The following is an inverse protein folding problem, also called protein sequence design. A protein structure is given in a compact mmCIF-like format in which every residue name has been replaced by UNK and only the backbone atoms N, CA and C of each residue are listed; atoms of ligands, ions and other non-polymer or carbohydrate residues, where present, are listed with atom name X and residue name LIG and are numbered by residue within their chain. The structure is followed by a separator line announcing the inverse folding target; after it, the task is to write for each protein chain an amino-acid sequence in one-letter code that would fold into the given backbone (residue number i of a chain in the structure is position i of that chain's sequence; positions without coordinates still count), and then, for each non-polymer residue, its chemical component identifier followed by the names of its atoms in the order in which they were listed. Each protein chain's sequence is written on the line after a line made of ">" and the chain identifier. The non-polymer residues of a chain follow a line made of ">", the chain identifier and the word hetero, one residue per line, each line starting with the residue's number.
data_IF_007330176991
#
_entry.id   IF_007330176991
#
_cell.length_a   1.000
_cell.length_b   1.000
_cell.length_c   1.000
_cell.angle_alpha   90.00
_cell.angle_beta   90.00
_cell.angle_gamma   90.00
#
_symmetry.space_group_name_H-M   'P 1'
#
loop_
_entity.id
_entity.type
_entity.pdbx_description
1 polymer ?
#
# COMPACT_ATOMS: atom_id res chain seq x y z
N UNK A 1 2.81 24.35 -10.64
CA UNK A 1 3.83 23.36 -10.27
C UNK A 1 3.53 22.44 -9.30
N UNK A 2 3.39 21.69 -9.17
CA UNK A 2 2.98 20.42 -8.11
C UNK A 2 4.07 20.91 -6.64
N UNK A 3 3.41 20.36 -5.63
CA UNK A 3 3.81 21.24 -4.29
C UNK A 3 5.08 20.65 -3.87
N UNK A 4 5.28 19.26 -4.20
CA UNK A 4 6.25 18.28 -4.13
C UNK A 4 6.19 17.09 -4.76
N UNK A 5 7.43 16.24 -5.29
CA UNK A 5 7.80 14.90 -5.79
C UNK A 5 8.67 14.36 -4.82
N UNK A 6 8.48 12.87 -4.52
CA UNK A 6 9.40 12.32 -4.37
C UNK A 6 9.16 10.33 -4.39
N UNK A 7 10.26 10.02 -4.21
CA UNK A 7 10.58 8.34 -4.34
C UNK A 7 10.29 7.67 -3.44
N UNK A 8 9.32 6.71 -3.07
CA UNK A 8 8.70 6.17 -2.03
C UNK A 8 9.42 4.47 -1.94
N UNK A 9 9.34 3.62 -1.07
CA UNK A 9 9.50 2.15 -1.27
C UNK A 9 9.37 1.64 -0.16
N UNK A 10 8.11 0.60 0.24
CA UNK A 10 7.38 -0.13 0.86
C UNK A 10 7.27 -1.46 1.01
N UNK A 11 8.17 -2.07 2.36
CA UNK A 11 8.39 -3.69 1.54
C UNK A 11 7.55 -4.74 3.04
N UNK A 12 6.79 -5.79 2.87
CA UNK A 12 6.70 -6.29 4.08
C UNK A 12 5.90 -7.53 3.84
N UNK A 13 5.45 -8.20 4.75
CA UNK A 13 4.76 -9.55 4.77
C UNK A 13 3.56 -9.14 3.81
N UNK A 14 2.60 -9.91 3.47
CA UNK A 14 1.15 -9.66 2.21
C UNK A 14 0.60 -11.27 2.46
N UNK A 15 0.18 -11.75 3.15
CA UNK A 15 -0.52 -13.32 2.89
C UNK A 15 -1.36 -13.60 1.87
N UNK A 16 -1.74 -14.36 1.17
CA UNK A 16 -2.60 -14.87 0.59
C UNK A 16 -3.92 -14.97 1.53
N UNK A 17 -4.94 -13.85 1.17
CA UNK A 17 -6.32 -14.00 1.77
C UNK A 17 -7.47 -14.80 0.73
N UNK A 18 -8.38 -15.12 1.31
CA UNK A 18 -9.14 -15.86 0.72
C UNK A 18 -9.89 -15.31 -0.08
N UNK A 19 -10.52 -15.73 -1.56
CA UNK A 19 -10.96 -15.09 -2.78
C UNK A 19 -12.45 -14.42 -2.26
N UNK A 20 -12.19 -13.54 -1.83
CA UNK A 20 -14.06 -12.76 -0.58
C UNK A 20 -13.31 -11.60 -1.82
N UNK A 21 -14.98 -11.09 -1.80
CA UNK A 21 -15.38 -10.15 -2.92
C UNK A 21 -15.21 -8.85 -1.94
N UNK A 22 -15.24 -7.58 -2.19
CA UNK A 22 -15.06 -6.71 -1.34
C UNK A 22 -15.72 -5.75 -2.46
N UNK A 23 -16.09 -4.38 -1.82
CA UNK A 23 -16.06 -2.70 -2.78
C UNK A 23 -15.40 -1.98 -1.94
N UNK A 24 -14.13 -1.57 -3.47
CA UNK A 24 -13.58 -0.45 -3.12
C UNK A 24 -14.53 1.03 -3.45
N UNK A 25 -14.79 1.67 -2.36
CA UNK A 25 -15.35 2.58 -2.24
C UNK A 25 -14.32 3.62 -3.36
N UNK A 26 -15.23 4.82 -3.73
CA UNK A 26 -14.92 6.04 -4.38
C UNK A 26 -14.12 6.68 -3.58
N UNK A 27 -12.44 7.56 -4.38
CA UNK A 27 -11.52 8.42 -3.71
C UNK A 27 -12.57 9.27 -2.26
N UNK A 28 -12.54 9.40 -1.09
CA UNK A 28 -13.12 10.32 -0.03
C UNK A 28 -12.42 9.43 1.62
N UNK A 29 -13.33 9.75 2.41
CA UNK A 29 -13.16 9.75 3.72
C UNK A 29 -13.28 8.64 3.83
N UNK A 30 -14.46 7.60 3.02
CA UNK A 30 -13.85 5.76 3.85
C UNK A 30 -13.00 4.78 2.79
N UNK A 31 -12.33 5.56 2.11
CA UNK A 31 -10.93 5.26 1.82
C UNK A 31 -10.47 3.84 2.65
N UNK A 32 -10.15 2.65 2.62
CA UNK A 32 -9.25 1.97 3.27
C UNK A 32 -9.91 1.72 4.70
N UNK A 33 -11.17 2.03 4.82
CA UNK A 33 -11.94 1.43 5.83
C UNK A 33 -11.69 0.14 6.02
N UNK A 34 -11.77 -0.41 7.25
CA UNK A 34 -11.48 -2.18 7.19
C UNK A 34 -10.60 -2.78 7.07
N UNK A 35 -9.53 -1.51 6.50
CA UNK A 35 -7.98 -2.85 5.90
C UNK A 35 -6.97 -2.83 7.29
N UNK A 36 -7.20 -2.38 7.87
CA UNK A 36 -6.30 -2.29 9.26
C UNK A 36 -6.66 -3.53 10.11
N UNK A 37 -8.35 -3.58 10.15
CA UNK A 37 -8.91 -5.03 10.78
C UNK A 37 -8.56 -6.13 9.81
N UNK A 38 -8.91 -6.23 8.36
CA UNK A 38 -8.22 -7.27 7.62
C UNK A 38 -6.90 -7.39 7.80
N UNK A 39 -5.89 -6.72 7.67
CA UNK A 39 -4.32 -6.72 8.20
C UNK A 39 -3.97 -7.37 9.54
N UNK A 40 -4.36 -7.36 10.41
CA UNK A 40 -4.47 -7.82 11.71
C UNK A 40 -4.85 -8.96 12.09
N UNK A 41 -6.03 -9.37 11.06
CA UNK A 41 -6.47 -11.17 11.03
C UNK A 41 -5.85 -11.90 10.36
N UNK A 42 -5.04 -11.21 9.10
CA UNK A 42 -4.49 -11.93 8.44
C UNK A 42 -2.93 -11.97 8.83
N UNK A 43 -2.70 -11.37 9.92
CA UNK A 43 -1.33 -11.11 10.92
C UNK A 43 -1.88 -12.33 11.76
N UNK A 44 -2.68 -12.77 12.36
CA UNK A 44 -3.19 -13.12 13.45
C UNK A 44 -3.41 -14.68 13.09
N UNK A 45 -3.82 -14.97 11.91
CA UNK A 45 -3.41 -16.39 11.36
C UNK A 45 -2.41 -16.77 10.88
N UNK A 46 -1.22 -15.98 10.67
CA UNK A 46 -0.01 -16.80 10.09
C UNK A 46 0.48 -16.78 11.60
N UNK A 47 0.25 -15.76 12.63
CA UNK A 47 1.23 -16.58 13.56
C UNK A 47 0.94 -17.29 14.42
N UNK A 48 -0.68 -17.81 14.12
CA UNK A 48 -1.56 -19.14 14.74
C UNK A 48 -0.62 -20.36 13.95
N UNK A 49 -0.54 -20.12 12.35
CA UNK A 49 0.19 -21.40 12.01
C UNK A 49 1.51 -21.50 11.90
N UNK A 50 2.52 -20.56 11.62
CA UNK A 50 4.07 -20.31 12.26
C UNK A 50 4.04 -21.43 14.03
N UNK A 51 3.08 -21.06 15.02
CA UNK A 51 3.26 -21.59 16.36
C UNK A 51 2.82 -23.53 16.40
N UNK A 52 1.85 -23.41 15.35
CA UNK A 52 1.03 -24.78 15.08
C UNK A 52 2.47 -25.69 14.31
N UNK A 53 2.99 -25.24 13.32
CA UNK A 53 4.28 -25.79 12.55
C UNK A 53 5.24 -26.05 13.74
N UNK A 54 5.51 -25.18 14.47
CA UNK A 54 6.92 -25.11 15.67
C UNK A 54 6.55 -26.39 16.68
N UNK A 55 5.34 -26.55 17.24
CA UNK A 55 4.33 -27.54 17.85
C UNK A 55 4.81 -28.92 17.15
N UNK A 56 4.33 -28.85 15.97
CA UNK A 56 4.85 -30.41 14.94
C UNK A 56 6.07 -30.90 14.64
N UNK A 57 6.83 -30.10 15.04
CA UNK A 57 8.26 -30.19 14.44
C UNK A 57 9.13 -31.23 15.99
N UNK A 58 8.89 -32.39 16.04
CA UNK A 58 9.81 -33.70 16.42
C UNK A 58 11.41 -33.21 16.89
N UNK A 59 11.50 -32.98 17.67
CA UNK A 59 13.22 -32.70 17.90
C UNK A 59 13.72 -34.34 17.43
N UNK A 60 14.70 -33.96 16.08
CA UNK A 60 15.39 -34.84 16.29
C UNK A 60 16.27 -35.15 14.87
N UNK A 61 15.69 -34.40 13.55
CA UNK A 61 15.66 -34.25 12.16
C UNK A 61 16.46 -33.04 11.56
N UNK A 62 17.79 -33.13 11.73
CA UNK A 62 18.74 -32.41 10.67
C UNK A 62 18.29 -31.95 9.87
N UNK A 63 18.25 -30.68 9.00
CA UNK A 63 17.73 -30.88 7.36
C UNK A 63 19.81 -30.36 6.76
N UNK A 64 19.43 -31.41 5.75
CA UNK A 64 20.29 -31.39 4.58
C UNK A 64 20.58 -30.37 3.40
N UNK A 65 21.56 -29.11 4.15
CA UNK A 65 21.47 -27.72 3.33
C UNK A 65 22.04 -28.54 1.63
N UNK A 66 21.00 -28.47 0.63
CA UNK A 66 21.61 -28.49 -0.66
C UNK A 66 21.83 -26.87 -1.06
N UNK A 67 22.74 -26.78 -1.70
CA UNK A 67 23.47 -25.33 -2.71
C UNK A 67 23.07 -24.97 -3.59
N UNK A 68 22.48 -23.82 -3.80
CA UNK A 68 22.73 -23.51 -5.48
C UNK A 68 21.17 -23.07 -5.90
N UNK A 69 20.32 -22.19 -4.94
CA UNK A 69 19.11 -21.14 -6.00
C UNK A 69 19.29 -20.08 -5.41
N UNK A 70 19.53 -19.13 -5.94
CA UNK A 70 19.03 -17.82 -6.10
C UNK A 70 17.86 -17.85 -5.20
N UNK A 71 17.78 -17.20 -3.74
CA UNK A 71 16.24 -17.53 -3.09
C UNK A 71 15.96 -16.44 -3.63
N UNK A 72 14.31 -17.18 -4.09
CA UNK A 72 13.26 -16.43 -4.63
C UNK A 72 12.72 -15.66 -3.35
N UNK A 73 12.40 -14.75 -3.18
CA UNK A 73 11.25 -13.96 -1.94
C UNK A 73 10.69 -14.94 -1.37
N UNK A 74 10.88 -15.16 -0.10
CA UNK A 74 9.87 -16.07 0.02
C UNK A 74 8.48 -15.78 0.23
N UNK A 75 7.37 -16.92 -0.30
CA UNK A 75 5.99 -16.71 -0.33
C UNK A 75 5.63 -15.81 0.74
N UNK A 76 5.12 -14.69 0.16
CA UNK A 76 4.29 -13.91 1.02
C UNK A 76 5.11 -12.28 1.32
N UNK A 77 6.22 -12.26 0.53
CA UNK A 77 6.64 -10.56 0.94
C UNK A 77 6.03 -10.24 -0.66
N UNK A 78 5.63 -8.60 -0.35
CA UNK A 78 5.18 -7.68 -1.28
C UNK A 78 6.62 -6.43 -1.02
N UNK A 79 6.65 -5.81 -1.85
CA UNK A 79 7.84 -4.86 -2.33
C UNK A 79 7.24 -4.10 -3.25
N UNK A 80 6.82 -2.54 -3.06
CA UNK A 80 6.07 -1.35 -4.14
C UNK A 80 7.50 -0.89 -3.42
N UNK A 81 8.29 -0.82 -4.88
CA UNK A 81 9.76 -0.22 -5.45
C UNK A 81 9.08 0.84 -6.38
N UNK A 82 10.23 2.37 -5.92
CA UNK A 82 10.46 3.41 -7.04
C UNK A 82 9.21 4.23 -7.50
N UNK A 83 8.00 4.18 -6.14
CA UNK A 83 7.05 4.84 -6.64
C UNK A 83 6.95 6.40 -6.45
N UNK A 84 6.90 6.63 -7.85
CA UNK A 84 6.95 8.05 -8.24
C UNK A 84 6.25 9.28 -7.45
N UNK A 85 5.70 9.72 -6.80
CA UNK A 85 4.89 10.50 -5.81
C UNK A 85 4.92 12.11 -6.27
N UNK A 86 3.67 12.45 -7.03
CA UNK A 86 3.64 13.65 -6.95
C UNK A 86 2.71 14.03 -6.25
N UNK A 87 2.71 15.07 -5.34
CA UNK A 87 1.55 16.31 -4.40
C UNK A 87 1.10 17.49 -5.07
N UNK A 88 0.26 17.51 -5.27
CA UNK A 88 -0.57 18.30 -6.66
C UNK A 88 -1.11 19.70 -5.58
N UNK A 89 -1.60 19.73 -4.32
CA UNK A 89 -1.89 20.59 -3.16
C UNK A 89 -2.44 20.08 -2.24
N UNK A 90 -2.87 21.20 -1.68
CA UNK A 90 -4.04 20.81 -0.64
C UNK A 90 -5.09 20.01 -0.55
N UNK A 91 -5.73 19.48 -0.16
CA UNK A 91 -7.43 18.74 -0.28
C UNK A 91 -7.85 19.64 1.09
N UNK A 92 -8.97 21.17 0.76
CA UNK A 92 -9.38 21.66 2.05
C UNK A 92 -10.37 20.68 2.38
N UNK A 93 -11.52 19.67 1.83
CA UNK A 93 -12.52 19.40 2.08
C UNK A 93 -12.10 18.54 3.16
N UNK A 94 -11.09 18.10 3.34
CA UNK A 94 -10.12 16.49 4.29
C UNK A 94 -9.27 16.97 5.16
N UNK A 95 -9.08 18.29 4.97
CA UNK A 95 -7.39 18.91 5.39
C UNK A 95 -6.27 18.37 5.73
N UNK A 96 -5.78 17.54 4.42
CA UNK A 96 -5.19 16.97 3.74
C UNK A 96 -4.15 17.32 2.60
N UNK A 97 -3.43 16.63 2.08
CA UNK A 97 -2.52 16.86 0.67
C UNK A 97 -3.24 15.58 -0.07
N UNK A 98 -3.13 15.96 -1.59
CA UNK A 98 -3.47 14.88 -2.58
C UNK A 98 -2.70 14.88 -3.31
N UNK A 99 -2.59 14.04 -3.71
CA UNK A 99 -1.10 13.33 -4.73
C UNK A 99 -1.63 12.37 -5.56
N UNK A 100 -0.54 12.22 -6.84
CA UNK A 100 -0.91 11.19 -8.16
C UNK A 100 0.66 10.08 -7.88
N UNK A 101 0.22 8.94 -7.81
CA UNK A 101 1.47 8.05 -8.32
C UNK A 101 1.76 7.73 -9.45
N UNK A 102 2.83 8.51 -10.55
CA UNK A 102 2.68 8.05 -11.52
C UNK A 102 3.14 6.84 -12.54
N UNK A 103 4.17 6.20 -11.29
CA UNK A 103 4.84 4.93 -11.83
C UNK A 103 5.30 4.46 -10.49
N UNK A 104 5.79 2.95 -10.93
CA UNK A 104 6.41 2.70 -9.80
C UNK A 104 6.23 0.76 -10.09
N UNK A 105 7.09 0.02 -9.30
CA UNK A 105 7.07 -1.42 -9.50
C UNK A 105 6.52 -1.99 -8.38
N UNK A 106 6.09 -3.50 -8.44
CA UNK A 106 5.73 -4.75 -7.51
C UNK A 106 6.31 -5.32 -7.73
N UNK A 107 7.23 -5.93 -6.56
CA UNK A 107 7.90 -7.42 -6.97
C UNK A 107 7.22 -8.62 -5.60
N UNK A 108 7.48 -9.65 -5.64
CA UNK A 108 7.06 -10.26 -4.27
C UNK A 108 5.81 -11.60 -4.42
N UNK A 109 4.89 -11.74 -3.97
CA UNK A 109 3.98 -12.25 -4.03
C UNK A 109 2.62 -12.09 -5.26
N UNK A 110 2.65 -10.40 -5.72
CA UNK A 110 2.78 -10.33 -6.63
C UNK A 110 3.64 -9.83 -8.11
N UNK A 111 3.62 -9.38 -9.38
CA UNK A 111 4.78 -8.72 -9.70
C UNK A 111 4.05 -8.13 -10.72
N UNK A 112 4.27 -7.08 -10.77
CA UNK A 112 4.01 -5.89 -11.98
C UNK A 112 4.66 -4.36 -12.11
N UNK A 113 3.82 -3.44 -13.08
CA UNK A 113 4.12 -2.48 -13.11
C UNK A 113 3.04 -1.25 -12.95
N UNK A 114 3.83 -0.35 -11.66
CA UNK A 114 2.16 0.82 -11.30
C UNK A 114 2.22 1.57 -12.45
N UNK A 115 1.13 2.09 -12.62
CA UNK A 115 0.73 2.31 -14.46
C UNK A 115 0.31 3.53 -13.78
N UNK A 116 -1.04 3.96 -13.00
CA UNK A 116 -1.38 4.90 -12.04
C UNK A 116 -1.27 4.83 -10.84
N UNK A 117 -1.85 5.90 -10.37
CA UNK A 117 -1.93 5.69 -8.66
C UNK A 117 -2.74 7.12 -8.28
N UNK A 118 -3.51 7.02 -7.26
CA UNK A 118 -3.33 8.61 -6.36
C UNK A 118 -2.57 8.16 -4.61
N UNK A 119 -2.67 9.69 -4.06
CA UNK A 119 -2.17 9.47 -2.78
C UNK A 119 -3.11 10.48 -1.99
N UNK A 120 -3.60 10.09 -0.72
CA UNK A 120 -3.79 11.15 0.08
C UNK A 120 -3.34 10.95 1.58
N UNK A 121 -2.47 12.13 1.66
CA UNK A 121 -1.37 12.41 2.99
C UNK A 121 -2.43 12.94 3.37
N UNK A 122 -2.21 12.61 4.99
CA UNK A 122 -2.51 13.54 6.46
C UNK A 122 -3.92 13.91 6.15
N UNK A 123 -4.52 13.24 5.48
CA UNK A 123 -6.35 13.89 5.55
C UNK A 123 -6.99 13.25 7.02
N UNK A 124 -7.61 14.32 7.52
CA UNK A 124 -8.48 14.24 8.63
C UNK A 124 -8.90 12.30 8.88
N UNK A 125 -9.47 12.28 9.60
CA UNK A 125 -10.18 11.02 10.10
C UNK A 125 -10.56 11.02 11.36
N UNK A 126 -11.86 10.01 12.11
CA UNK A 126 -12.19 9.83 13.05
C UNK A 126 -11.18 9.79 14.11
N UNK A 127 -9.94 8.90 14.04
CA UNK A 127 -8.86 8.75 15.14
C UNK A 127 -7.31 9.31 14.57
N UNK A 128 -7.63 10.45 14.31
CA UNK A 128 -6.31 11.24 13.99
C UNK A 128 -6.58 11.26 12.35
N UNK A 129 -5.14 11.26 12.09
CA UNK A 129 -4.78 11.83 10.44
C UNK A 129 -4.53 10.34 9.83
N UNK A 130 -4.97 10.23 8.75
CA UNK A 130 -4.74 8.80 7.56
C UNK A 130 -3.96 9.40 6.24
N UNK A 131 -2.86 8.67 5.93
CA UNK A 131 -2.59 8.91 4.85
C UNK A 131 -3.16 7.43 3.69
N UNK A 132 -3.62 7.11 2.82
CA UNK A 132 -3.94 6.37 2.01
C UNK A 132 -3.55 6.63 0.29
N UNK A 133 -3.29 5.31 0.17
CA UNK A 133 -2.88 4.78 -1.44
C UNK A 133 -4.03 3.78 -2.31
N UNK A 134 -3.82 4.39 -3.28
CA UNK A 134 -4.55 3.57 -4.46
C UNK A 134 -3.36 3.10 -5.30
N UNK A 135 -3.55 2.20 -6.27
CA UNK A 135 -2.27 2.06 -7.00
C UNK A 135 -3.01 1.17 -8.03
N UNK A 136 -2.73 1.48 -9.49
CA UNK A 136 -3.50 0.44 -10.33
C UNK A 136 -2.04 -0.34 -10.76
N UNK A 137 -2.25 -1.74 -10.97
CA UNK A 137 -0.81 -2.64 -11.17
C UNK A 137 -1.34 -3.35 -12.62
N UNK A 138 -0.24 -3.00 -13.52
CA UNK A 138 -0.34 -4.15 -14.67
C UNK A 138 0.61 -5.42 -14.11
N UNK A 139 0.16 -6.18 -13.66
CA UNK A 139 0.55 -7.46 -13.72
C UNK A 139 1.73 -8.16 -14.64
N UNK A 140 2.37 -8.86 -14.83
CA UNK A 140 3.70 -9.32 -15.98
C UNK A 140 3.40 -10.37 -15.90
N UNK A 141 2.22 -11.75 -15.03
CA UNK A 141 2.31 -12.68 -15.37
C UNK A 141 1.17 -13.38 -16.03
N UNK A 142 0.29 -12.79 -15.32
CA UNK A 142 -1.26 -13.11 -15.07
C UNK A 142 -2.05 -11.71 -16.16
N UNK A 143 -3.57 -12.44 -16.57
CA UNK A 143 -3.83 -11.42 -17.27
C UNK A 143 -4.50 -10.63 -16.19
N UNK A 144 -5.07 -9.53 -16.22
CA UNK A 144 -6.00 -8.75 -15.71
C UNK A 144 -5.54 -7.45 -14.88
N UNK A 145 -6.35 -6.54 -14.48
CA UNK A 145 -5.65 -5.58 -13.61
C UNK A 145 -5.44 -5.94 -11.73
N UNK A 146 -4.77 -5.68 -11.26
CA UNK A 146 -4.64 -5.80 -9.96
C UNK A 146 -4.78 -4.07 -9.34
N UNK A 147 -5.83 -3.58 -7.91
CA UNK A 147 -5.59 -3.13 -7.68
C UNK A 147 -4.70 -3.01 -5.98
N UNK A 148 -3.88 -2.46 -5.73
CA UNK A 148 -2.90 -2.47 -4.56
C UNK A 148 -3.59 -1.19 -3.46
N UNK A 149 -4.36 -1.26 -2.22
CA UNK A 149 -4.40 -0.48 -1.44
C UNK A 149 -3.66 -0.55 -0.35
N UNK A 150 -3.41 1.01 0.16
CA UNK A 150 -2.87 0.71 1.23
C UNK A 150 -3.04 1.86 2.00
N UNK A 151 -3.54 1.65 3.26
CA UNK A 151 -3.67 2.62 4.36
C UNK A 151 -3.06 2.99 6.00
N UNK A 152 -2.61 4.07 6.48
CA UNK A 152 -1.62 4.07 6.95
C UNK A 152 -2.41 5.34 8.04
N UNK A 153 -2.61 5.09 8.94
CA UNK A 153 -3.21 5.70 10.86
C UNK A 153 -1.77 6.67 11.27
N UNK A 154 -1.87 8.04 11.71
CA UNK A 154 -0.95 8.57 12.63
C UNK A 154 -1.93 8.85 13.38
N UNK A 155 -1.66 8.30 14.86
CA UNK A 155 -2.42 9.22 16.00
C UNK A 155 -1.75 10.66 16.15
N UNK A 156 -2.19 11.11 16.93
CA UNK A 156 -1.71 12.40 17.23
C UNK A 156 -0.33 12.76 17.89
N UNK A 157 0.37 13.50 17.82
CA UNK A 157 1.59 13.67 18.73
C UNK A 157 3.10 13.19 18.24
N UNK A 158 3.85 14.33 18.43
CA UNK A 158 4.84 14.04 17.48
C UNK A 158 6.10 12.41 18.11
N UNK A 159 5.51 12.03 19.35
CA UNK A 159 6.47 10.97 19.63
C UNK A 159 5.61 9.50 19.35
N UNK A 160 4.57 9.82 19.55
CA UNK A 160 3.85 8.16 18.37
C UNK A 160 3.78 8.25 16.65
N UNK A 161 4.21 9.44 16.13
CA UNK A 161 4.07 9.51 14.99
C UNK A 161 5.13 9.06 14.01
N UNK A 162 6.68 9.26 14.91
CA UNK A 162 7.53 8.77 13.87
C UNK A 162 7.64 7.31 13.82
N UNK A 163 7.16 5.89 15.11
CA UNK A 163 7.38 4.40 14.95
C UNK A 163 6.11 3.87 14.32
N UNK A 164 4.89 4.84 14.51
CA UNK A 164 3.63 4.53 13.52
C UNK A 164 3.88 4.92 12.34
N UNK A 165 4.92 5.88 11.71
CA UNK A 165 4.99 6.66 10.48
C UNK A 165 5.77 5.41 9.19
N UNK A 166 5.81 4.11 9.43
CA UNK A 166 6.54 3.30 8.65
C UNK A 166 5.92 2.20 8.15
N UNK A 167 4.35 1.84 8.86
CA UNK A 167 3.51 0.44 9.00
C UNK A 167 2.70 1.23 8.19
N UNK A 168 2.07 -0.26 6.88
CA UNK A 168 0.80 0.53 5.84
C UNK A 168 -0.17 -0.71 6.09
N UNK A 169 -1.09 -0.88 6.60
CA UNK A 169 -1.77 -2.23 5.95
C UNK A 169 -2.12 -1.71 4.68
N UNK A 170 -1.98 -3.36 3.99
CA UNK A 170 -2.61 -3.40 2.48
C UNK A 170 -2.91 -4.43 2.07
N UNK A 171 -3.81 -4.02 1.39
CA UNK A 171 -4.52 -5.37 0.45
C UNK A 171 -4.47 -4.99 -1.14
N UNK A 172 -4.43 -6.34 -1.92
CA UNK A 172 -4.03 -6.15 -3.31
C UNK A 172 -5.53 -6.84 -3.30
N UNK A 173 -6.13 -6.78 -4.67
CA UNK A 173 -7.33 -7.20 -5.20
C UNK A 173 -7.10 -7.31 -6.64
N UNK A 174 -7.67 -8.49 -6.82
CA UNK A 174 -8.27 -8.58 -8.70
C UNK A 174 -9.46 -7.79 -9.15
N UNK A 175 -9.43 -6.80 -10.06
CA UNK A 175 -10.62 -6.56 -10.48
C UNK A 175 -11.69 -7.02 -11.32
N UNK A 176 -12.37 -6.74 -11.13
CA UNK A 176 -13.92 -8.07 -11.97
C UNK A 176 -13.24 -7.91 -13.57
N UNK A 177 -13.88 -8.83 -14.96
CA UNK A 177 -13.62 -8.54 -16.11
C UNK A 177 -14.21 -7.60 -16.63
N UNK A 178 -15.81 -6.96 -15.74
CA UNK A 178 -16.20 -5.35 -16.60
C UNK A 178 -15.43 -4.03 -15.82
N UNK A 179 -14.68 -4.36 -14.84
CA UNK A 179 -14.01 -3.55 -14.13
C UNK A 179 -12.81 -3.12 -14.46
N UNK A 180 -11.91 -4.28 -15.28
CA UNK A 180 -10.75 -4.44 -16.02
C UNK A 180 -11.35 -3.95 -17.65
N UNK A 181 -12.28 -3.69 -17.95
CA UNK A 181 -12.36 -3.27 -19.62
C UNK A 181 -13.03 -1.80 -18.98
N UNK A 182 -13.29 -1.44 -18.47
CA UNK A 182 -13.11 0.04 -17.87
C UNK A 182 -11.84 0.33 -17.75
N UNK A 183 -10.86 0.17 -17.32
CA UNK A 183 -9.85 0.64 -16.81
C UNK A 183 -8.75 0.49 -18.37
N UNK A 184 -9.14 -0.46 -18.99
CA UNK A 184 -8.77 -0.60 -20.43
C UNK A 184 -8.93 0.63 -21.24
N UNK A 185 -9.93 1.04 -21.67
CA UNK A 185 -10.47 1.93 -22.52
C UNK A 185 -10.80 3.25 -21.78
N UNK A 186 -10.33 3.62 -20.74
CA UNK A 186 -10.16 4.62 -19.94
C UNK A 186 -8.96 5.72 -20.55
N UNK A 187 -9.13 6.57 -20.81
CA UNK A 187 -8.11 7.69 -21.37
C UNK A 187 -7.20 8.49 -20.78
N UNK A 188 -7.70 8.33 -18.83
CA UNK A 188 -7.14 8.56 -18.04
C UNK A 188 -7.68 7.44 -17.24
N UNK A 189 -6.85 6.47 -17.00
CA UNK A 189 -6.63 5.43 -15.86
C UNK A 189 -6.83 6.05 -14.47
N UNK A 190 -5.85 7.01 -13.66
CA UNK A 190 -6.16 7.88 -12.74
C UNK A 190 -7.64 8.04 -12.37
N UNK A 191 -8.42 9.20 -13.27
CA UNK A 191 -9.93 9.13 -12.87
C UNK A 191 -10.40 7.82 -12.83
N UNK A 192 -10.53 6.77 -13.57
CA UNK A 192 -11.19 5.58 -13.63
C UNK A 192 -10.85 4.97 -11.33
N UNK A 193 -9.47 5.07 -11.37
CA UNK A 193 -9.03 4.83 -9.80
C UNK A 193 -10.20 5.70 -8.89
N UNK A 194 -10.26 6.63 -9.42
CA UNK A 194 -10.68 7.83 -7.89
C UNK A 194 -12.23 7.20 -7.81
N UNK A 195 -12.88 5.97 -8.45
CA UNK A 195 -14.28 5.71 -8.30
C UNK A 195 -14.34 4.27 -7.61
N UNK A 196 -15.42 3.94 -7.84
CA UNK A 196 -15.80 2.72 -6.95
C UNK A 196 -15.52 1.04 -8.07
N UNK A 197 -15.11 -0.03 -7.03
CA UNK A 197 -15.07 -1.13 -7.66
C UNK A 197 -15.49 -2.09 -7.05
N UNK A 198 -16.78 -2.90 -7.43
CA UNK A 198 -18.26 -3.55 -6.99
C UNK A 198 -17.08 -5.02 -7.21
N UNK A 199 -17.41 -5.76 -6.11
CA UNK A 199 -16.77 -7.21 -6.32
C UNK A 199 -15.39 -7.88 -6.89
N UNK A 200 -14.68 -6.56 -6.54
CA UNK A 200 -13.39 -7.12 -6.53
C UNK A 200 -12.67 -8.10 -5.53
N UNK A 201 -11.53 -9.33 -5.99
CA UNK A 201 -11.50 -9.83 -5.22
C UNK A 201 -10.15 -10.21 -4.53
N UNK A 202 -10.22 -10.07 -3.40
CA UNK A 202 -9.13 -10.23 -2.56
C UNK A 202 -7.76 -11.03 -2.93
N UNK A 203 -6.86 -10.93 -3.48
CA UNK A 203 -5.42 -11.38 -3.70
C UNK A 203 -4.76 -11.98 -2.34
N UNK A 204 -4.15 -10.43 -1.84
CA UNK A 204 -3.25 -10.61 -0.61
C UNK A 204 -3.60 -9.48 -0.05
N UNK A 205 -3.38 -9.66 1.55
CA UNK A 205 -3.53 -8.70 2.51
C UNK A 205 -2.57 -8.93 3.37
N UNK A 206 -1.46 -7.46 3.99
CA UNK A 206 -0.54 -7.51 4.12
C UNK A 206 -0.28 -6.22 5.16
N UNK A 207 1.07 -6.07 5.80
CA UNK A 207 1.24 -5.12 6.49
C UNK A 207 2.80 -4.64 5.84
N UNK A 208 3.07 -3.39 5.08
CA UNK A 208 4.39 -3.12 4.84
C UNK A 208 5.03 -1.92 5.64
N UNK A 209 6.02 -2.03 5.36
CA UNK A 209 7.22 -1.03 6.19
C UNK A 209 7.52 0.06 5.07
N UNK A 210 7.43 1.22 5.28
CA UNK A 210 8.59 2.41 4.68
C UNK A 210 9.50 2.10 4.66
N UNK A 211 10.19 2.02 4.05
CA UNK A 211 12.00 1.46 3.52
C UNK A 211 12.82 2.80 2.79
N UNK A 212 14.03 2.85 3.75
CA UNK A 212 14.68 4.00 3.10
C UNK A 212 13.86 5.66 3.22
N UNK A 213 14.01 5.99 4.33
CA UNK A 213 13.40 7.43 5.24
C UNK A 213 14.59 8.02 4.47
N UNK A 214 16.21 8.12 4.18
CA UNK A 214 16.66 8.75 3.73
C UNK A 214 16.85 9.02 2.27
N UNK A 215 16.60 7.95 1.71
CA UNK A 215 16.68 8.38 0.38
C UNK A 215 15.37 8.98 -0.32
N UNK A 216 13.95 8.42 0.48
CA UNK A 216 12.68 9.68 0.28
C UNK A 216 13.66 10.86 0.32
N UNK A 217 13.75 11.24 1.83
CA UNK A 217 14.12 12.66 1.75
C UNK A 217 15.15 13.61 0.94
N UNK A 218 16.36 12.47 0.60
CA UNK A 218 17.08 12.96 -0.31
C UNK A 218 16.38 13.20 -1.94
N UNK A 219 15.37 12.27 -2.21
CA UNK A 219 14.68 12.33 -3.68
C UNK A 219 13.24 13.87 -3.55
N UNK A 220 13.48 14.25 -2.42
CA UNK A 220 11.97 14.96 -2.41
C UNK A 220 12.56 16.17 -3.71
N UNK A 221 11.82 17.04 -4.03
CA UNK A 221 11.95 17.94 -5.52
C UNK A 221 10.54 18.66 -5.27
N UNK A 222 10.73 20.32 -5.41
CA UNK A 222 9.65 21.41 -5.29
C UNK A 222 9.78 21.79 -3.81
N UNK A 223 8.74 22.44 -3.73
CA UNK A 223 8.69 22.95 -2.51
C UNK A 223 8.31 22.51 -1.28
N UNK A 224 9.58 22.20 -0.98
CA UNK A 224 9.84 21.16 0.29
C UNK A 224 9.35 22.05 1.25
N UNK A 225 9.76 23.30 2.02
CA UNK A 225 9.33 24.25 3.14
C UNK A 225 7.69 24.22 3.15
N UNK A 226 7.07 24.25 2.43
CA UNK A 226 5.75 24.64 2.06
C UNK A 226 4.84 23.12 2.14
N UNK A 227 5.48 22.05 1.82
CA UNK A 227 5.22 20.87 2.36
C UNK A 227 5.38 20.58 3.40
N UNK A 228 6.51 20.43 3.92
CA UNK A 228 6.83 20.08 5.75
C UNK A 228 6.52 20.69 6.34
N UNK A 229 6.16 22.63 6.33
CA UNK A 229 5.73 23.49 7.23
C UNK A 229 4.04 22.99 7.46
N UNK A 230 3.55 22.75 6.40
CA UNK A 230 1.91 21.66 6.52
C UNK A 230 1.79 20.23 7.01
N UNK A 231 3.15 19.59 6.70
CA UNK A 231 2.89 18.61 7.30
C UNK A 231 2.86 18.67 8.60
N UNK A 232 3.90 19.10 9.33
CA UNK A 232 4.63 19.53 10.56
C UNK A 232 3.01 19.91 11.47
N UNK A 233 2.37 20.91 10.63
CA UNK A 233 1.01 21.11 11.14
C UNK A 233 -0.10 20.69 11.12
N UNK A 234 0.02 19.55 10.76
CA UNK A 234 -1.32 18.68 10.35
C UNK A 234 -1.02 17.21 10.94
N UNK A 235 0.57 17.17 11.48
CA UNK A 235 0.96 15.91 12.62
C UNK A 235 0.65 16.41 13.55
N UNK A 236 0.69 17.76 14.52
CA UNK A 236 0.96 18.19 15.35
C UNK A 236 -0.90 18.42 15.60
N UNK A 237 -1.57 18.61 15.19
CA UNK A 237 -2.93 18.82 15.37
C UNK A 237 -3.61 17.83 14.95
#
# INVERSE_FOLDING_TARGET
>A
MPLITFRERMVGPADIAPDTAVTLPPRGRTCGDGLFAAAAAATAVRTGHETGARAGARPGARPVARPGRAALPPEGELDLRDLDVRVDGIDPGRDGFRGAVERGTVHGAVTGTVVAGFVDLLTEADHGRRMYYRLLVRPVVEPGWLVVEGVKELRSGAFGAWHETTTLATRVVRLTPDDALRVDVAADRGRVLVGSFTDARVVLVGTLRVRGLVRQASSMRGSRLRFLGGFVRRVVR
#
